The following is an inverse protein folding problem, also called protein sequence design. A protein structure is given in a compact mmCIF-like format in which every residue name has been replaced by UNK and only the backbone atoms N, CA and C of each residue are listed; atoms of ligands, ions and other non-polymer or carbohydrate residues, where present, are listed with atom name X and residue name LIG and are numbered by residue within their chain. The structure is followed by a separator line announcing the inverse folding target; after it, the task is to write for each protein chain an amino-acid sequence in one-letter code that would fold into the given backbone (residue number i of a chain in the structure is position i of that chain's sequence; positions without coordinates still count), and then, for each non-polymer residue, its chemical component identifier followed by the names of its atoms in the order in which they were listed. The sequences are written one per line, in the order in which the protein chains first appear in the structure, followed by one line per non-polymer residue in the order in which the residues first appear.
data_IF_141825385613
#
_entry.id   IF_141825385613
#
_cell.length_a   1.000
_cell.length_b   1.000
_cell.length_c   1.000
_cell.angle_alpha   90.00
_cell.angle_beta   90.00
_cell.angle_gamma   90.00
#
_symmetry.space_group_name_H-M   'P 1'
#
loop_
_entity.id
_entity.type
_entity.pdbx_description
1 polymer ?
#
# COMPACT_ATOMS: atom_id res chain seq x y z
N UNK A 1 -26.57 6.48 8.30
CA UNK A 1 -25.89 7.82 8.57
C UNK A 1 -24.61 6.80 7.47
N UNK A 2 -24.43 7.09 6.80
CA UNK A 2 -23.41 6.73 5.75
C UNK A 2 -22.50 7.08 4.97
N UNK A 3 -21.31 7.73 5.42
CA UNK A 3 -20.39 8.45 4.58
C UNK A 3 -18.68 7.74 4.99
N UNK A 4 -18.88 6.87 5.47
CA UNK A 4 -17.16 6.16 5.77
C UNK A 4 -16.81 4.99 4.34
N UNK A 5 -17.73 4.30 4.06
CA UNK A 5 -17.29 3.31 3.36
C UNK A 5 -17.00 3.25 1.80
N UNK A 6 -17.39 5.00 1.43
CA UNK A 6 -16.91 5.17 0.20
C UNK A 6 -15.79 6.10 0.18
N UNK A 7 -15.19 5.87 0.99
CA UNK A 7 -13.60 7.01 1.39
C UNK A 7 -12.77 6.53 0.91
N UNK A 8 -12.27 5.12 0.74
CA UNK A 8 -10.89 4.46 0.42
C UNK A 8 -11.16 4.18 -1.05
N UNK A 9 -12.06 3.92 -1.27
CA UNK A 9 -12.65 3.01 -2.76
C UNK A 9 -12.29 4.09 -3.60
N UNK A 10 -13.35 5.79 -3.45
CA UNK A 10 -13.20 6.96 -4.01
C UNK A 10 -11.90 7.27 -3.70
N UNK A 11 -10.99 7.38 -2.62
CA UNK A 11 -9.66 7.86 -2.28
C UNK A 11 -8.50 7.12 -3.35
N UNK A 12 -8.93 5.83 -3.62
CA UNK A 12 -7.77 5.29 -4.30
C UNK A 12 -8.11 5.47 -5.55
N UNK A 13 -9.35 5.54 -6.34
CA UNK A 13 -9.92 6.72 -7.35
C UNK A 13 -9.30 7.23 -8.03
N UNK A 14 -8.82 8.63 -6.95
CA UNK A 14 -8.61 9.88 -7.30
C UNK A 14 -7.45 9.69 -7.37
N UNK A 15 -6.41 9.18 -6.25
CA UNK A 15 -5.25 9.16 -6.50
C UNK A 15 -4.18 8.09 -7.24
N UNK A 16 -5.17 6.63 -7.24
CA UNK A 16 -4.49 6.45 -8.46
C UNK A 16 -4.68 6.54 -9.49
N UNK A 17 -5.68 7.60 -10.06
CA UNK A 17 -5.47 8.53 -11.64
C UNK A 17 -4.35 9.48 -11.41
N UNK A 18 -4.66 10.02 -10.37
CA UNK A 18 -3.04 10.84 -9.91
C UNK A 18 -1.76 10.23 -10.21
N UNK A 19 -1.83 9.05 -9.29
CA UNK A 19 -0.02 8.12 -9.69
C UNK A 19 -0.32 8.10 -11.43
N UNK A 20 -1.06 7.57 -11.51
CA UNK A 20 -0.99 7.04 -12.98
C UNK A 20 -0.56 8.23 -14.01
N UNK A 21 -0.89 9.44 -13.88
CA UNK A 21 -0.57 10.79 -14.78
C UNK A 21 0.74 11.19 -14.13
N UNK A 22 1.34 11.19 -12.93
CA UNK A 22 2.81 11.38 -13.04
C UNK A 22 3.34 10.67 -13.31
N UNK A 23 3.32 8.92 -13.12
CA UNK A 23 3.95 8.08 -13.57
C UNK A 23 4.14 8.08 -15.06
N UNK A 24 3.09 8.39 -16.29
CA UNK A 24 2.73 8.49 -17.41
C UNK A 24 4.06 10.02 -18.14
N UNK A 25 3.77 10.99 -16.97
CA UNK A 25 4.61 11.86 -17.09
C UNK A 25 6.03 11.45 -17.14
N UNK A 26 6.46 10.81 -16.33
CA UNK A 26 8.29 10.41 -15.96
C UNK A 26 8.34 9.07 -16.87
N UNK A 27 7.50 8.45 -17.63
CA UNK A 27 7.41 7.43 -18.69
C UNK A 27 7.43 7.79 -19.66
N UNK A 28 7.29 9.37 -20.24
CA UNK A 28 6.99 9.87 -21.49
C UNK A 28 8.23 10.39 -21.57
N UNK A 29 8.46 11.37 -20.13
CA UNK A 29 9.88 12.26 -20.59
C UNK A 29 11.02 11.03 -20.70
N UNK A 30 11.35 9.70 -20.10
CA UNK A 30 12.15 8.95 -20.54
C UNK A 30 12.24 8.30 -21.72
N UNK A 31 11.16 8.31 -22.31
CA UNK A 31 10.71 7.53 -24.29
C UNK A 31 10.72 8.93 -24.81
N UNK A 32 11.04 10.36 -24.78
CA UNK A 32 11.12 11.41 -25.09
C UNK A 32 12.88 11.43 -25.40
N UNK A 33 13.62 11.42 -23.91
CA UNK A 33 14.83 11.18 -24.06
C UNK A 33 15.54 10.02 -24.52
N UNK A 34 15.03 9.31 -24.74
CA UNK A 34 15.14 7.80 -25.49
C UNK A 34 15.39 7.80 -27.00
N UNK A 35 13.96 8.69 -27.66
CA UNK A 35 13.94 8.70 -28.83
C UNK A 35 14.87 9.70 -29.19
N UNK A 36 14.91 11.13 -28.38
CA UNK A 36 16.34 11.87 -28.76
C UNK A 36 17.74 11.15 -29.14
N UNK A 37 17.90 10.23 -28.08
CA UNK A 37 19.06 9.98 -27.94
C UNK A 37 19.23 8.64 -29.08
N UNK A 38 18.10 8.01 -29.91
CA UNK A 38 17.98 6.94 -30.85
C UNK A 38 18.12 8.19 -31.98
N UNK A 39 17.40 9.50 -32.19
CA UNK A 39 18.18 10.17 -33.36
C UNK A 39 19.25 10.73 -33.78
N UNK A 40 20.16 10.85 -32.27
CA UNK A 40 21.29 11.40 -32.53
C UNK A 40 22.51 9.93 -32.71
N UNK A 41 22.08 9.22 -31.98
CA UNK A 41 22.98 7.81 -32.48
C UNK A 41 23.21 7.51 -34.00
N UNK A 42 21.62 7.35 -34.48
CA UNK A 42 21.25 7.54 -35.70
C UNK A 42 22.16 7.90 -37.10
N UNK A 43 22.97 9.16 -36.45
CA UNK A 43 23.46 10.28 -37.03
C UNK A 43 24.89 9.84 -37.32
N UNK A 44 25.25 9.07 -35.89
CA UNK A 44 26.62 8.58 -35.72
C UNK A 44 27.17 7.12 -35.98
N UNK A 45 25.94 6.16 -35.67
CA UNK A 45 25.96 4.92 -35.65
C UNK A 45 25.47 3.76 -36.70
N UNK A 46 25.66 2.46 -37.44
CA UNK A 46 24.68 2.35 -38.46
C UNK A 46 23.48 1.77 -37.68
N UNK A 47 22.61 2.32 -38.06
CA UNK A 47 21.30 2.50 -37.51
C UNK A 47 20.24 1.34 -36.95
N UNK A 48 20.98 0.36 -37.52
CA UNK A 48 20.13 -0.66 -37.23
C UNK A 48 19.77 -1.95 -35.69
N UNK A 49 20.54 -1.46 -34.76
CA UNK A 49 20.62 -2.16 -33.46
C UNK A 49 19.77 -0.62 -32.42
N UNK A 50 19.97 0.35 -32.42
CA UNK A 50 19.19 0.74 -31.39
C UNK A 50 17.45 1.26 -31.49
N UNK A 51 17.21 0.99 -32.69
CA UNK A 51 15.83 1.24 -32.53
C UNK A 51 15.10 0.26 -31.92
N UNK A 52 15.47 -0.86 -31.90
CA UNK A 52 14.81 -2.33 -30.49
C UNK A 52 14.32 -1.76 -29.23
N UNK A 53 15.72 -1.08 -28.87
CA UNK A 53 15.76 -1.45 -27.40
C UNK A 53 15.09 0.56 -27.10
N UNK A 54 14.10 0.86 -27.60
CA UNK A 54 13.62 2.33 -27.20
C UNK A 54 12.34 2.33 -27.84
N UNK A 55 11.48 1.43 -27.75
CA UNK A 55 9.92 1.19 -27.73
C UNK A 55 9.39 1.81 -26.70
N UNK A 56 8.42 2.52 -26.38
CA UNK A 56 7.83 2.70 -25.11
C UNK A 56 7.03 1.46 -24.76
N UNK A 57 7.18 1.05 -23.30
CA UNK A 57 6.80 -0.22 -22.94
C UNK A 57 5.84 -0.36 -22.42
N UNK A 58 4.80 0.98 -22.75
CA UNK A 58 3.65 1.08 -21.94
C UNK A 58 3.58 0.77 -20.83
N UNK A 59 4.53 0.80 -19.75
CA UNK A 59 4.64 0.04 -18.21
C UNK A 59 3.62 1.01 -17.39
N UNK A 60 2.87 1.64 -17.24
CA UNK A 60 2.06 2.66 -16.84
C UNK A 60 1.04 2.13 -16.90
N UNK A 61 0.20 1.79 -17.78
CA UNK A 61 -1.04 1.09 -18.31
C UNK A 61 -0.84 -0.46 -17.49
N UNK A 62 0.76 -1.11 -17.78
CA UNK A 62 0.57 -2.38 -17.12
C UNK A 62 0.32 -2.57 -15.89
N UNK A 63 1.30 -1.40 -14.96
CA UNK A 63 1.02 -1.34 -13.55
C UNK A 63 -0.07 -0.82 -13.21
N UNK A 64 -0.90 0.32 -13.51
CA UNK A 64 -2.22 0.22 -13.38
C UNK A 64 -3.11 -0.76 -13.45
N UNK A 65 -3.04 -1.67 -14.24
CA UNK A 65 -3.56 -2.88 -14.61
C UNK A 65 -3.57 -3.40 -13.35
N UNK A 66 -3.06 -4.23 -13.30
CA UNK A 66 -2.03 -5.21 -12.33
C UNK A 66 -2.24 -4.49 -10.73
N UNK A 67 -2.61 -3.41 -10.51
CA UNK A 67 -2.97 -2.98 -9.01
C UNK A 67 -4.31 -2.49 -9.26
N UNK A 68 -4.96 -2.45 -10.17
CA UNK A 68 -6.35 -2.27 -9.95
C UNK A 68 -7.32 -4.13 -10.28
N UNK A 69 -6.56 -5.08 -10.56
CA UNK A 69 -6.79 -6.03 -10.25
C UNK A 69 -6.49 -7.05 -9.29
N UNK A 70 -5.45 -6.58 -8.30
CA UNK A 70 -5.10 -6.68 -7.02
C UNK A 70 -6.04 -5.67 -6.28
N UNK A 71 -6.49 -4.56 -6.41
CA UNK A 71 -7.41 -4.13 -5.48
C UNK A 71 -8.89 -4.83 -5.40
N UNK A 72 -9.06 -4.96 -6.77
CA UNK A 72 -10.58 -5.97 -7.16
C UNK A 72 -11.08 -7.33 -6.67
N UNK A 73 -9.54 -8.53 -6.22
CA UNK A 73 -9.55 -9.15 -5.69
C UNK A 73 -9.51 -8.99 -4.15
N UNK A 74 -9.33 -7.59 -3.33
CA UNK A 74 -9.67 -7.26 -1.86
C UNK A 74 -10.64 -7.47 -1.60
N UNK A 75 -10.96 -7.93 -0.18
CA UNK A 75 -12.26 -7.31 0.55
C UNK A 75 -11.96 -6.15 1.20
N UNK A 76 -13.04 -5.45 1.33
CA UNK A 76 -13.32 -4.36 1.94
C UNK A 76 -14.01 -4.69 3.66
N UNK A 77 -13.39 -4.09 4.81
CA UNK A 77 -14.22 -4.03 5.76
C UNK A 77 -14.31 -2.95 6.12
N UNK A 78 -16.03 -3.36 6.27
CA UNK A 78 -16.61 -2.38 6.61
C UNK A 78 -16.15 -1.86 8.13
N UNK A 79 -16.88 -0.12 8.30
CA UNK A 79 -16.28 0.58 9.39
C UNK A 79 -17.43 -0.27 10.43
N UNK A 80 -16.13 -0.19 11.55
CA UNK A 80 -17.17 -0.96 12.95
C UNK A 80 -17.01 0.68 14.11
N UNK A 81 -18.26 0.86 14.26
CA UNK A 81 -18.17 1.77 15.58
C UNK A 81 -17.04 1.74 16.80
N UNK A 82 -16.50 0.36 17.29
CA UNK A 82 -16.06 0.07 18.59
C UNK A 82 -14.17 0.06 17.97
N UNK A 83 -14.28 0.03 16.91
CA UNK A 83 -12.75 0.12 15.94
C UNK A 83 -12.47 1.53 15.90
N UNK A 84 -13.06 2.45 15.04
CA UNK A 84 -13.55 3.54 15.38
C UNK A 84 -13.38 4.50 17.05
N UNK A 85 -14.01 4.25 17.88
CA UNK A 85 -13.89 4.37 19.22
C UNK A 85 -12.40 4.60 19.41
N UNK A 86 -11.89 3.21 19.43
CA UNK A 86 -10.81 2.86 19.41
C UNK A 86 -9.55 3.61 18.90
N UNK A 87 -9.78 3.66 17.44
CA UNK A 87 -8.58 4.05 16.88
C UNK A 87 -8.54 5.95 17.52
N UNK A 88 -9.59 6.75 17.79
CA UNK A 88 -9.51 8.13 17.90
C UNK A 88 -8.89 7.96 19.77
N UNK A 89 -9.06 6.84 20.01
CA UNK A 89 -8.46 6.54 21.76
C UNK A 89 -7.11 6.49 21.05
N UNK A 90 -6.40 6.07 20.38
CA UNK A 90 -5.11 5.53 20.35
C UNK A 90 -4.65 7.28 19.73
N UNK A 91 -5.25 7.80 18.94
CA UNK A 91 -4.91 9.04 18.22
C UNK A 91 -4.97 10.42 19.77
N UNK A 92 -5.74 10.57 20.36
CA UNK A 92 -5.59 11.18 21.69
C UNK A 92 -4.85 10.64 22.91
N UNK A 93 -4.64 9.39 22.86
CA UNK A 93 -3.44 8.96 23.89
C UNK A 93 -2.42 8.57 23.44
N UNK A 94 -1.74 9.40 22.01
CA UNK A 94 -0.55 9.09 21.40
C UNK A 94 0.33 7.49 21.66
N UNK A 95 -0.53 6.98 21.79
CA UNK A 95 -0.59 5.25 21.08
C UNK A 95 -0.34 5.30 19.97
N UNK A 96 0.65 4.53 19.57
CA UNK A 96 1.11 3.62 18.14
C UNK A 96 -0.02 3.02 17.35
N UNK A 97 -0.34 3.76 15.76
CA UNK A 97 0.78 3.70 15.36
C UNK A 97 0.89 5.94 15.71
N UNK A 98 -0.09 6.08 16.66
CA UNK A 98 -0.13 7.47 16.22
C UNK A 98 1.00 8.45 17.52
N UNK A 99 1.48 9.75 16.84
CA UNK A 99 2.72 10.34 17.79
C UNK A 99 1.48 11.37 18.19
N UNK A 100 0.50 11.83 18.17
CA UNK A 100 -0.73 12.58 18.37
C UNK A 100 -1.27 13.23 17.50
N UNK A 101 -0.69 13.24 16.02
CA UNK A 101 -0.95 13.93 14.67
C UNK A 101 -2.17 13.37 13.99
N UNK A 102 -3.10 14.41 13.68
CA UNK A 102 -4.36 13.93 12.55
C UNK A 102 -4.39 13.30 11.95
N UNK A 103 -3.10 13.45 11.05
CA UNK A 103 -2.76 12.79 9.45
C UNK A 103 -2.98 11.24 9.88
N UNK A 104 -2.30 10.65 10.94
CA UNK A 104 -1.93 9.19 11.42
C UNK A 104 -3.16 8.36 11.89
N UNK A 105 -4.81 9.24 12.09
CA UNK A 105 -5.85 8.77 12.62
C UNK A 105 -6.08 7.50 11.56
N UNK A 106 -6.20 7.55 10.24
CA UNK A 106 -6.33 6.85 9.42
C UNK A 106 -5.58 5.65 9.89
N UNK A 107 -4.45 5.76 10.02
CA UNK A 107 -3.15 4.68 10.44
C UNK A 107 -3.88 3.82 11.99
N UNK A 108 -4.42 4.69 12.58
CA UNK A 108 -5.03 4.15 13.90
C UNK A 108 -6.22 3.38 13.43
N UNK A 109 -7.35 4.02 12.59
CA UNK A 109 -8.35 3.16 12.01
C UNK A 109 -8.14 1.40 11.29
N UNK A 110 -6.90 1.90 10.49
CA UNK A 110 -6.78 0.53 9.80
C UNK A 110 -5.56 -0.65 10.64
N UNK A 111 -5.12 0.23 12.33
CA UNK A 111 -4.75 -1.13 12.74
C UNK A 111 -5.93 -1.58 13.80
N UNK A 112 -6.79 -0.88 14.18
CA UNK A 112 -7.89 -1.29 14.96
C UNK A 112 -8.90 -2.35 14.65
N UNK A 113 -9.42 -2.14 12.95
CA UNK A 113 -10.00 -3.53 12.41
C UNK A 113 -9.21 -4.17 12.10
N UNK A 114 -7.97 -4.14 11.79
CA UNK A 114 -6.70 -5.64 11.53
C UNK A 114 -6.87 -5.63 12.63
N UNK A 115 -6.89 -5.58 14.34
CA UNK A 115 -6.38 -6.53 15.25
C UNK A 115 -8.07 -7.13 15.61
N UNK A 116 -8.75 -6.47 15.71
CA UNK A 116 -9.96 -6.77 15.44
C UNK A 116 -11.05 -7.94 14.52
N UNK A 117 -10.19 -7.73 13.51
CA UNK A 117 -10.67 -8.63 12.77
C UNK A 117 -9.98 -10.18 12.85
N UNK A 118 -8.66 -10.25 13.34
CA UNK A 118 -8.03 -11.24 13.71
C UNK A 118 -8.13 -12.19 14.67
N UNK A 119 -8.48 -11.03 15.59
CA UNK A 119 -9.09 -11.53 16.96
C UNK A 119 -10.45 -12.41 17.17
N UNK A 120 -11.48 -11.51 16.01
CA UNK A 120 -12.46 -12.71 15.90
C UNK A 120 -12.19 -13.80 14.82
N UNK A 121 -11.72 -14.22 13.63
CA UNK A 121 -11.34 -15.01 13.13
C UNK A 121 -10.29 -16.00 14.22
N UNK A 122 -9.57 -15.42 14.80
CA UNK A 122 -8.59 -16.85 15.87
C UNK A 122 -10.24 -17.27 16.80
N UNK A 123 -11.02 -16.64 17.60
CA UNK A 123 -11.87 -17.42 18.41
C UNK A 123 -12.68 -18.12 17.66
N UNK A 124 -12.52 -17.84 16.12
CA UNK A 124 -13.75 -18.49 15.36
C UNK A 124 -12.51 -20.14 14.85
N UNK A 125 -11.71 -20.35 15.12
CA UNK A 125 -10.75 -21.53 15.29
C UNK A 125 -10.55 -21.30 13.63
N UNK A 126 -10.12 -20.25 12.75
CA UNK A 126 -8.91 -19.92 11.71
C UNK A 126 -7.45 -19.83 12.20
N UNK A 127 -7.35 -20.72 11.71
CA UNK A 127 -5.59 -21.47 11.96
C UNK A 127 -4.71 -20.85 10.92
N UNK A 128 -4.84 -20.22 10.27
CA UNK A 128 -3.46 -20.10 8.96
C UNK A 128 -3.07 -18.44 9.62
N UNK A 129 -1.74 -17.75 9.29
CA UNK A 129 -0.93 -16.96 9.69
C UNK A 129 -1.56 -15.41 9.34
N UNK A 130 -1.77 -14.65 10.21
CA UNK A 130 -1.90 -13.30 9.55
C UNK A 130 -0.55 -12.46 9.33
N UNK A 131 -1.23 -11.46 8.33
CA UNK A 131 0.33 -10.82 7.80
C UNK A 131 -0.37 -9.53 7.51
N UNK A 132 0.44 -8.02 8.32
CA UNK A 132 0.32 -6.97 8.21
C UNK A 132 1.61 -6.27 7.43
N UNK A 133 0.96 -5.65 6.35
CA UNK A 133 2.07 -5.35 5.55
C UNK A 133 1.90 -3.55 5.60
N UNK A 134 2.96 -3.31 5.50
CA UNK A 134 3.47 -1.90 5.53
C UNK A 134 4.95 -1.44 5.48
N UNK A 135 5.29 0.00 4.80
CA UNK A 135 6.28 0.36 4.76
C UNK A 135 6.49 1.56 5.41
N UNK A 136 5.54 1.82 6.64
CA UNK A 136 5.86 3.21 7.07
C UNK A 136 6.44 2.69 8.57
N UNK A 137 7.75 2.42 8.50
CA UNK A 137 8.12 1.99 10.05
C UNK A 137 8.73 3.61 10.96
N UNK A 138 8.26 4.01 10.60
CA UNK A 138 8.20 5.78 11.50
C UNK A 138 7.31 5.62 12.57
N UNK A 139 5.51 5.30 12.07
CA UNK A 139 4.51 5.42 12.59
C UNK A 139 4.27 3.68 13.52
N UNK A 140 4.68 2.61 12.97
CA UNK A 140 4.67 1.74 13.02
C UNK A 140 5.36 0.51 13.85
N UNK A 141 7.24 1.06 13.27
CA UNK A 141 8.06 0.52 13.79
C UNK A 141 8.43 -0.55 12.68
N UNK A 142 9.67 -1.37 13.04
CA UNK A 142 10.00 -1.90 12.23
C UNK A 142 9.47 -3.78 12.45
N UNK A 143 9.61 -4.33 11.11
CA UNK A 143 9.15 -5.85 11.46
C UNK A 143 9.91 -6.52 12.26
N UNK A 144 9.36 -7.35 13.07
CA UNK A 144 10.64 -7.27 14.59
C UNK A 144 10.35 -6.38 15.43
N UNK A 145 10.44 -5.99 15.31
CA UNK A 145 10.29 -4.63 16.37
C UNK A 145 9.55 -3.41 16.36
N UNK A 146 8.52 -3.78 15.96
CA UNK A 146 7.11 -2.86 15.94
C UNK A 146 6.89 -1.77 17.17
N UNK A 147 6.75 -1.14 17.18
CA UNK A 147 6.44 0.10 18.07
C UNK A 147 5.69 -0.36 19.35
N UNK A 148 5.98 -0.34 20.68
CA UNK A 148 4.52 -0.80 22.08
C UNK A 148 3.58 0.34 21.61
N UNK A 149 2.35 -0.20 21.65
CA UNK A 149 2.08 -1.45 22.13
C UNK A 149 1.60 -2.61 20.91
N UNK A 150 2.05 -2.27 19.87
CA UNK A 150 1.69 -2.88 18.62
C UNK A 150 2.62 -4.23 18.65
N UNK A 151 3.74 -4.23 19.20
CA UNK A 151 4.26 -5.60 19.31
C UNK A 151 3.72 -6.82 19.98
N UNK A 152 2.92 -6.13 21.53
CA UNK A 152 2.27 -7.52 22.06
C UNK A 152 1.03 -7.29 21.60
N UNK A 153 0.70 -6.42 20.91
CA UNK A 153 -1.28 -6.67 20.04
C UNK A 153 -0.62 -7.41 18.94
N UNK A 154 0.21 -7.43 18.47
CA UNK A 154 0.41 -8.53 17.00
C UNK A 154 0.68 -9.74 17.62
N UNK A 155 1.66 -10.14 18.56
CA UNK A 155 1.09 -11.13 19.43
C UNK A 155 0.32 -11.85 19.52
N UNK A 156 -0.81 -11.25 20.40
CA UNK A 156 -1.48 -11.83 21.14
C UNK A 156 -2.58 -12.19 19.66
N UNK A 157 -2.56 -11.73 19.02
CA UNK A 157 -3.58 -12.15 17.57
C UNK A 157 -2.64 -12.98 16.88
N UNK A 158 -1.53 -13.43 16.60
CA UNK A 158 -0.59 -14.09 15.82
C UNK A 158 -0.43 -13.51 14.42
N UNK A 159 -0.60 -12.13 14.70
CA UNK A 159 -0.37 -11.37 13.21
C UNK A 159 1.38 -10.68 13.10
N UNK A 160 1.87 -11.29 11.94
CA UNK A 160 3.04 -10.88 11.32
C UNK A 160 3.13 -9.53 10.68
N UNK A 161 3.88 -8.67 10.98
CA UNK A 161 4.38 -7.87 10.26
C UNK A 161 5.72 -7.54 9.26
N UNK A 162 5.45 -7.42 7.86
CA UNK A 162 6.40 -7.39 6.98
C UNK A 162 6.44 -5.97 6.32
N UNK A 163 7.49 -5.88 5.95
CA UNK A 163 7.27 -4.51 5.29
C UNK A 163 7.13 -4.17 3.75
N UNK A 164 6.58 -5.30 3.22
CA UNK A 164 6.21 -5.00 1.71
C UNK A 164 5.30 -6.47 1.25
N UNK A 165 4.95 -6.50 0.00
CA UNK A 165 3.93 -7.46 -0.61
C UNK A 165 4.93 -8.96 -1.31
N UNK A 166 6.48 -8.95 -1.42
CA UNK A 166 6.63 -9.95 -1.99
C UNK A 166 7.64 -10.87 -0.86
N UNK A 167 7.72 -10.14 0.71
CA UNK A 167 8.09 -10.45 1.82
C UNK A 167 6.82 -11.30 2.35
N UNK A 168 5.37 -10.22 2.61
CA UNK A 168 4.00 -11.60 2.60
C UNK A 168 3.68 -12.64 2.02
N UNK A 169 4.01 -12.92 0.33
CA UNK A 169 3.89 -13.87 -0.51
C UNK A 169 4.71 -14.61 -0.17
N UNK A 170 6.13 -14.81 0.52
CA UNK A 170 6.85 -15.75 0.80
C UNK A 170 6.72 -16.69 2.26
N UNK A 171 5.41 -15.91 2.75
CA UNK A 171 5.11 -16.37 3.80
C UNK A 171 3.78 -17.60 3.83
N UNK A 172 3.60 -17.30 2.89
CA UNK A 172 1.49 -17.96 2.77
C UNK A 172 1.68 -19.06 1.98
#
# INVERSE_FOLDING_TARGET
MDRHTSTDRAGWNDNSQRVKGELTGVISQTDQQSARLAATAALLLPTERISRLLLPLKLDDHIFTVAQEFMNSANVIADDSDCIARAHGRLVQRIAPSGGLKQQYKDCVVIEHCLALCAALRTRGFGRRFVFVSSNSDDYGKPQSAHPPLDSEFQAVGLEYVANLAWADSLL
#
